data_IF_322428376563
#
_entry.id   IF_322428376563
#
_cell.length_a   1.000
_cell.length_b   1.000
_cell.length_c   1.000
_cell.angle_alpha   90.00
_cell.angle_beta   90.00
_cell.angle_gamma   90.00
#
_symmetry.space_group_name_H-M   'P 1'
#
loop_
_entity.id
_entity.type
_entity.pdbx_description
1 polymer ?
#
# COMPACT_ATOMS: atom_id res chain seq x y z
N UNK A 1 14.57 0.71 -0.39
CA UNK A 1 15.20 0.99 -2.26
C UNK A 1 15.89 2.40 -1.57
N UNK A 2 16.26 2.99 -3.18
CA UNK A 2 17.11 4.07 -3.44
C UNK A 2 16.27 5.39 -3.11
N UNK A 3 16.17 6.57 -2.73
CA UNK A 3 15.58 7.75 -3.11
C UNK A 3 15.27 7.85 -4.35
N UNK A 4 15.68 8.17 -5.54
CA UNK A 4 15.06 8.49 -7.29
C UNK A 4 14.05 7.17 -7.30
N UNK A 5 14.63 6.03 -6.85
CA UNK A 5 13.00 5.36 -7.20
C UNK A 5 11.93 5.17 -5.96
N UNK A 6 12.18 6.00 -4.98
CA UNK A 6 10.88 6.46 -3.66
C UNK A 6 10.40 7.25 -4.65
N UNK A 7 10.97 8.34 -5.11
CA UNK A 7 10.63 9.32 -5.66
C UNK A 7 9.86 9.13 -6.61
N UNK A 8 10.15 8.53 -7.92
CA UNK A 8 9.41 7.70 -9.07
C UNK A 8 8.20 7.11 -8.40
N UNK A 9 8.30 6.08 -7.38
CA UNK A 9 7.01 5.67 -6.91
C UNK A 9 5.87 6.86 -6.60
N UNK A 10 6.20 7.69 -6.11
CA UNK A 10 5.38 8.05 -4.92
C UNK A 10 4.83 9.71 -6.16
N UNK A 11 5.83 10.20 -7.00
CA UNK A 11 5.23 11.18 -8.06
C UNK A 11 4.43 10.32 -8.86
N UNK A 12 2.92 11.32 -8.85
CA UNK A 12 1.65 11.37 -9.43
C UNK A 12 0.89 10.37 -8.90
N UNK A 13 0.99 10.25 -7.51
CA UNK A 13 0.31 9.02 -7.03
C UNK A 13 -0.64 9.85 -6.15
N UNK A 14 -2.11 9.20 -6.52
CA UNK A 14 -3.27 9.49 -5.36
C UNK A 14 -3.64 8.49 -4.52
N UNK A 15 -3.67 7.59 -5.01
CA UNK A 15 -3.98 6.57 -4.22
C UNK A 15 -3.02 5.06 -3.69
N UNK A 16 -3.25 4.53 -2.65
CA UNK A 16 -2.50 3.46 -1.97
C UNK A 16 -1.90 2.50 -2.62
N UNK A 17 -2.81 2.22 -3.70
CA UNK A 17 -3.16 1.15 -4.62
C UNK A 17 -2.12 1.66 -6.04
N UNK A 18 -2.05 2.67 -5.69
CA UNK A 18 -0.59 3.33 -7.26
C UNK A 18 0.83 3.06 -6.65
N UNK A 19 0.44 3.30 -5.11
CA UNK A 19 1.68 2.84 -4.45
C UNK A 19 2.24 1.29 -4.37
N UNK A 20 1.43 0.69 -4.62
CA UNK A 20 1.69 -0.52 -4.39
C UNK A 20 1.97 -1.56 -6.36
N UNK A 21 1.27 -0.51 -7.17
CA UNK A 21 1.52 -1.18 -8.39
C UNK A 21 2.68 -0.57 -8.85
N UNK A 22 3.10 0.69 -8.93
CA UNK A 22 4.59 0.96 -8.83
C UNK A 22 5.87 0.38 -8.27
N UNK A 23 5.38 -0.12 -6.96
CA UNK A 23 6.38 -1.02 -6.45
C UNK A 23 6.57 -2.43 -7.10
N UNK A 24 5.35 -2.93 -7.62
CA UNK A 24 5.63 -3.93 -8.43
C UNK A 24 6.76 -4.22 -9.46
N UNK A 25 6.16 -2.94 -10.08
CA UNK A 25 6.97 -2.85 -11.55
C UNK A 25 8.10 -2.39 -10.86
N UNK A 26 8.47 -1.34 -10.27
CA UNK A 26 10.12 -0.72 -9.91
C UNK A 26 11.11 -1.55 -9.32
N UNK A 27 10.43 -2.40 -8.62
CA UNK A 27 11.07 -3.80 -7.26
C UNK A 27 11.17 -4.57 -8.29
N UNK A 28 10.68 -4.72 -9.58
CA UNK A 28 10.46 -6.28 -10.52
C UNK A 28 10.10 -7.72 -9.54
N UNK A 29 8.85 -7.22 -8.45
CA UNK A 29 8.74 -7.96 -7.70
C UNK A 29 7.81 -9.03 -8.03
N UNK A 30 7.13 -10.28 -7.99
CA UNK A 30 5.84 -10.90 -8.48
C UNK A 30 5.16 -10.84 -7.22
N UNK A 31 3.59 -10.41 -7.89
CA UNK A 31 2.61 -10.17 -7.03
C UNK A 31 1.79 -11.99 -6.59
N UNK A 32 2.45 -12.88 -7.54
CA UNK A 32 2.45 -14.12 -7.08
C UNK A 32 3.08 -14.52 -5.86
N UNK A 33 3.93 -13.69 -5.09
CA UNK A 33 4.80 -14.36 -4.18
C UNK A 33 4.34 -14.33 -3.28
N UNK A 34 4.46 -14.84 -2.19
CA UNK A 34 3.86 -15.45 -0.90
C UNK A 34 3.70 -14.20 0.24
N UNK A 35 5.61 -13.84 -0.37
CA UNK A 35 6.01 -12.76 0.51
C UNK A 35 6.00 -11.44 0.21
N UNK A 36 5.05 -11.32 -0.90
CA UNK A 36 4.88 -9.83 -1.56
C UNK A 36 4.66 -9.24 -0.44
N UNK A 37 3.32 -9.32 0.45
CA UNK A 37 2.72 -7.81 1.65
C UNK A 37 3.91 -7.61 2.11
N UNK A 38 4.68 -8.41 2.74
CA UNK A 38 5.79 -8.15 3.62
C UNK A 38 6.86 -7.25 3.13
N UNK A 39 6.96 -7.30 2.08
CA UNK A 39 7.81 -6.65 1.05
C UNK A 39 7.57 -5.61 1.05
N UNK A 40 6.37 -5.26 0.46
CA UNK A 40 5.78 -4.17 0.63
C UNK A 40 5.44 -3.32 2.31
N UNK A 41 4.86 -4.23 2.61
CA UNK A 41 4.62 -3.03 4.56
C UNK A 41 5.95 -2.17 4.50
N UNK A 42 7.59 -3.43 4.80
CA UNK A 42 8.56 -3.01 5.03
C UNK A 42 8.76 -1.75 3.77
N UNK A 43 8.28 -2.05 2.73
CA UNK A 43 8.60 -0.79 1.84
C UNK A 43 7.40 0.57 2.11
N UNK A 44 6.60 0.52 2.89
CA UNK A 44 5.59 1.38 3.38
C UNK A 44 6.29 1.98 4.67
N UNK A 45 6.60 0.93 5.79
CA UNK A 45 7.27 1.18 6.96
C UNK A 45 8.56 2.40 6.57
N UNK A 46 9.00 2.33 5.39
CA UNK A 46 10.63 3.59 5.28
C UNK A 46 9.52 4.50 4.97
N UNK A 47 8.68 4.32 4.12
CA UNK A 47 8.26 5.82 3.80
C UNK A 47 6.77 6.24 4.79
N UNK A 48 6.77 5.82 5.65
CA UNK A 48 6.19 5.97 6.93
C UNK A 48 7.01 6.91 7.59
N UNK A 49 8.17 6.23 8.23
CA UNK A 49 9.45 6.84 8.88
C UNK A 49 10.47 7.84 7.83
N UNK A 50 10.49 7.88 6.69
CA UNK A 50 10.45 9.14 5.85
C UNK A 50 9.79 10.54 5.90
N UNK A 51 8.63 9.97 6.85
CA UNK A 51 7.70 11.34 6.51
C UNK A 51 6.64 11.51 5.50
N UNK A 52 7.27 10.59 4.30
CA UNK A 52 6.52 10.67 2.60
C UNK A 52 5.23 10.48 2.39
N UNK A 53 4.70 9.33 3.15
CA UNK A 53 3.28 9.49 3.07
C UNK A 53 2.49 9.19 4.66
N UNK A 54 1.13 9.66 4.71
CA UNK A 54 0.53 9.15 5.80
C UNK A 54 -0.81 8.39 5.82
N UNK A 55 -1.13 7.62 6.63
CA UNK A 55 -2.43 6.80 6.44
C UNK A 55 -3.68 7.03 7.39
N UNK A 56 -4.23 6.57 6.89
CA UNK A 56 -5.76 6.58 7.78
C UNK A 56 -6.78 5.39 7.46
N UNK A 57 -7.61 5.15 8.61
CA UNK A 57 -8.75 4.52 8.48
C UNK A 57 -9.66 4.80 8.02
N UNK A 58 -10.38 4.18 6.95
CA UNK A 58 -11.88 5.29 6.73
C UNK A 58 -13.04 4.29 7.24
N UNK A 59 -13.27 3.26 7.63
CA UNK A 59 -13.94 2.81 8.92
C UNK A 59 -14.15 3.76 10.18
N UNK A 60 -14.06 4.56 9.92
CA UNK A 60 -14.30 5.83 11.08
C UNK A 60 -14.58 6.61 10.44
N UNK A 61 -16.01 7.47 11.26
CA UNK A 61 -16.10 8.92 10.61
C UNK A 61 -16.06 9.83 11.65
N UNK A 62 -14.91 11.02 11.47
CA UNK A 62 -13.98 10.86 10.29
C UNK A 62 -12.98 10.42 10.02
N UNK A 63 -12.30 10.04 8.89
CA UNK A 63 -11.52 8.95 8.71
C UNK A 63 -10.30 9.16 9.76
N UNK A 64 -9.95 7.95 10.62
CA UNK A 64 -8.62 8.41 11.72
C UNK A 64 -7.56 7.96 11.00
N UNK A 65 -6.95 9.18 10.97
CA UNK A 65 -5.22 9.50 10.72
C UNK A 65 -4.20 8.64 11.52
N UNK A 66 -3.99 7.36 11.12
CA UNK A 66 -2.87 6.52 12.06
C UNK A 66 -1.87 6.66 12.17
N UNK A 67 -1.49 6.60 13.92
CA UNK A 67 -0.69 7.06 14.78
C UNK A 67 0.05 5.93 15.62
N UNK A 68 1.70 6.25 15.32
CA UNK A 68 2.22 5.37 16.34
C UNK A 68 3.21 5.15 15.32
N UNK A 69 4.66 4.26 15.64
CA UNK A 69 5.35 3.61 15.14
C UNK A 69 5.41 2.84 13.48
N UNK A 70 6.26 3.50 12.71
CA UNK A 70 5.76 3.04 11.45
C UNK A 70 5.14 1.30 11.22
N UNK A 71 5.60 0.33 12.00
CA UNK A 71 5.61 -0.78 12.00
C UNK A 71 3.82 -1.05 12.53
N UNK A 72 3.56 -0.58 13.64
CA UNK A 72 1.92 -0.14 13.88
C UNK A 72 1.28 0.17 13.25
N UNK A 73 1.92 1.11 12.47
CA UNK A 73 0.77 2.08 11.06
C UNK A 73 0.31 0.80 9.94
N UNK A 74 1.39 0.39 9.76
CA UNK A 74 1.94 -0.64 8.65
C UNK A 74 0.72 -1.68 8.91
N UNK A 75 1.00 -2.59 10.15
CA UNK A 75 0.19 -3.59 10.75
C UNK A 75 -1.20 -3.38 10.45
N UNK A 76 -1.47 -1.98 10.60
CA UNK A 76 -3.41 -1.97 10.20
C UNK A 76 -3.42 -2.26 8.63
N UNK A 77 -2.44 -2.28 8.27
CA UNK A 77 -3.06 -2.65 6.26
C UNK A 77 -2.89 -4.03 6.28
N UNK A 78 -1.77 -4.80 7.21
CA UNK A 78 -1.10 -6.18 6.89
C UNK A 78 -2.45 -7.07 7.42
N UNK A 79 -3.07 -6.55 8.40
CA UNK A 79 -4.08 -7.34 9.07
C UNK A 79 -5.41 -7.45 8.06
N UNK A 80 -5.69 -6.25 7.59
CA UNK A 80 -7.19 -5.84 6.46
C UNK A 80 -6.34 -6.74 5.32
N UNK A 81 -5.20 -6.63 4.91
CA UNK A 81 -4.96 -7.51 3.48
C UNK A 81 -5.56 -8.68 2.80
N UNK A 82 -6.41 -9.29 2.09
CA UNK A 82 -7.31 -10.07 1.24
C UNK A 82 -6.19 -11.62 1.46
N UNK A 83 -6.96 -12.38 1.53
CA UNK A 83 -6.64 -14.04 2.17
C UNK A 83 -7.18 -14.85 0.50
N UNK A 84 -5.98 -15.18 0.35
CA UNK A 84 -6.59 -16.55 -1.04
C UNK A 84 -8.06 -17.03 -1.24
N UNK A 85 -8.47 -17.29 -0.21
CA UNK A 85 -10.06 -17.76 0.07
C UNK A 85 -11.03 -16.72 -0.35
N UNK A 86 -10.67 -14.83 0.36
CA UNK A 86 -11.25 -13.84 -0.36
C UNK A 86 -11.00 -13.40 -1.76
N UNK A 87 -9.87 -13.89 -2.18
CA UNK A 87 -9.73 -13.01 -3.67
C UNK A 87 -10.38 -14.51 -4.52
N UNK A 88 -10.18 -15.75 -4.41
CA UNK A 88 -10.73 -16.75 -5.36
C UNK A 88 -12.42 -16.87 -5.04
N UNK A 89 -12.70 -16.17 -4.38
CA UNK A 89 -14.45 -15.70 -4.16
C UNK A 89 -14.83 -14.63 -5.21
N UNK A 90 -14.17 -13.71 -5.41
CA UNK A 90 -14.44 -12.89 -6.29
C UNK A 90 -13.98 -13.05 -7.70
N UNK A 91 -12.78 -13.33 -7.88
CA UNK A 91 -12.19 -13.77 -9.42
C UNK A 91 -11.30 -15.25 -9.13
N UNK A 92 -11.88 -16.11 -9.45
CA UNK A 92 -11.66 -17.59 -9.40
C UNK A 92 -10.64 -18.12 -10.48
N UNK A 93 -10.63 -17.49 -11.82
CA UNK A 93 -9.55 -17.64 -12.83
C UNK A 93 -8.56 -16.82 -12.43
N UNK A 94 -8.53 -15.11 -11.77
CA UNK A 94 -6.81 -14.78 -11.89
C UNK A 94 -7.53 -13.86 -10.27
N UNK A 95 -6.83 -14.51 -9.17
CA UNK A 95 -7.33 -14.02 -8.12
C UNK A 95 -6.32 -12.48 -7.72
N UNK A 96 -5.12 -12.58 -8.07
CA UNK A 96 -4.47 -11.76 -8.02
C UNK A 96 -4.80 -10.11 -8.97
N UNK A 97 -5.76 -10.81 -9.69
CA UNK A 97 -6.30 -9.42 -10.59
C UNK A 97 -7.55 -8.55 -9.82
N UNK A 98 -8.20 -9.10 -8.32
CA UNK A 98 -8.32 -8.73 -7.67
C UNK A 98 -7.78 -7.61 -6.86
N UNK A 99 -6.36 -7.91 -5.79
CA UNK A 99 -5.45 -7.29 -5.48
C UNK A 99 -4.98 -6.35 -5.93
N UNK A 100 -4.83 -6.28 -7.16
CA UNK A 100 -3.77 -5.47 -8.03
C UNK A 100 -4.91 -3.88 -8.33
N UNK A 101 -6.28 -4.07 -8.69
CA UNK A 101 -6.97 -3.65 -9.29
C UNK A 101 -8.49 -3.12 -8.06
N UNK A 102 -8.47 -3.97 -7.45
CA UNK A 102 -10.12 -3.88 -7.07
C UNK A 102 -9.90 -3.62 -5.79
N UNK A 103 -8.99 -4.20 -5.08
CA UNK A 103 -9.07 -4.69 -3.47
C UNK A 103 -8.81 -3.09 -3.30
N UNK A 104 -7.84 -2.34 -3.50
CA UNK A 104 -7.50 -1.57 -3.60
C UNK A 104 -8.18 0.37 -3.79
N UNK A 105 -8.66 0.00 -4.40
CA UNK A 105 -10.41 0.91 -4.95
C UNK A 105 -11.48 1.01 -4.28
N UNK A 106 -11.96 -0.24 -4.22
CA UNK A 106 -13.43 -0.37 -3.38
C UNK A 106 -13.29 -0.69 -2.18
N UNK A 107 -12.40 -1.82 -1.66
CA UNK A 107 -12.69 -3.13 -0.22
C UNK A 107 -11.65 -2.50 0.93
N UNK A 108 -10.27 -1.84 0.59
CA UNK A 108 -9.21 -1.57 0.96
C UNK A 108 -9.72 -0.34 2.48
N UNK A 109 -9.48 -0.95 3.43
CA UNK A 109 -10.39 0.34 4.08
C UNK A 109 -8.68 1.74 4.84
N UNK A 110 -7.40 1.22 4.50
CA UNK A 110 -6.29 1.93 4.90
C UNK A 110 -6.39 2.72 3.78
N UNK A 111 -6.25 4.05 3.57
CA UNK A 111 -5.73 5.28 2.83
C UNK A 111 -4.66 5.88 2.99
N UNK A 112 -4.17 6.45 1.90
CA UNK A 112 -3.50 8.00 1.99
C UNK A 112 -4.62 8.90 2.84
N UNK A 113 -3.72 9.45 3.71
CA UNK A 113 -4.65 10.65 4.41
C UNK A 113 -4.10 12.02 3.47
N UNK A 114 -3.39 12.47 2.96
CA UNK A 114 -3.31 13.07 2.09
C UNK A 114 -1.93 12.72 0.66
N UNK A 115 -2.19 13.65 -0.07
CA UNK A 115 -0.81 13.13 -1.62
C UNK A 115 0.48 12.66 -0.78
N UNK A 116 1.35 12.02 -1.17
CA UNK A 116 2.62 11.98 -0.80
C UNK A 116 3.17 13.38 -0.79
N UNK A 117 4.19 13.16 0.25
CA UNK A 117 5.04 14.40 0.32
C UNK A 117 6.50 13.76 -0.45
N UNK A 118 6.70 14.53 -1.35
CA UNK A 118 7.91 14.04 -2.37
C UNK A 118 9.44 14.38 -1.98
N UNK A 119 9.27 15.80 -1.64
CA UNK A 119 10.05 16.54 -1.54
C UNK A 119 11.13 16.18 -0.09
N UNK A 120 10.61 15.32 0.07
CA UNK A 120 11.73 14.42 1.07
C UNK A 120 12.87 13.49 0.72
N UNK A 121 12.42 13.26 -0.82
CA UNK A 121 13.53 12.73 -2.04
C UNK A 121 14.35 13.72 -2.83
N UNK A 122 14.14 14.90 -2.81
CA UNK A 122 14.21 16.03 -4.09
C UNK A 122 16.08 16.64 -3.04
#
# INVERSE_FOLDING_TARGET
>A
MKKLEKHTILEDVEFLGDIFRRYIFYSNANIKDYNIINCFISFLEELIEDNSIKLCDTRFVPPKILSGTPSEQSNELKEVWPTMDTMLAVFPEDPYYYLEWVWWNATCPIHLAELPNIEVYS
#
